data_IF_755510514253
#
_entry.id   IF_755510514253
#
_cell.length_a   1.000
_cell.length_b   1.000
_cell.length_c   1.000
_cell.angle_alpha   90.00
_cell.angle_beta   90.00
_cell.angle_gamma   90.00
#
_symmetry.space_group_name_H-M   'P 1'
#
loop_
_entity.id
_entity.type
_entity.pdbx_description
1 polymer ?
#
# COMPACT_ATOMS: atom_id res chain seq x y z
N UNK A 1 31.85 -53.83 15.01
CA UNK A 1 32.60 -52.48 15.48
C UNK A 1 31.23 -52.00 15.98
N UNK A 2 31.60 -51.47 17.60
CA UNK A 2 30.59 -51.14 18.35
C UNK A 2 31.12 -49.43 17.73
N UNK A 3 29.82 -48.77 17.63
CA UNK A 3 29.80 -47.54 17.68
C UNK A 3 29.92 -47.01 18.85
N UNK A 4 30.12 -46.06 19.81
CA UNK A 4 30.48 -45.53 21.00
C UNK A 4 29.29 -44.84 21.29
N UNK A 5 28.29 -44.93 22.29
CA UNK A 5 27.20 -44.24 22.89
C UNK A 5 27.52 -42.67 23.16
N UNK A 6 28.70 -42.91 23.63
CA UNK A 6 29.32 -41.22 23.76
C UNK A 6 29.25 -40.03 22.39
N UNK A 7 29.17 -40.88 21.78
CA UNK A 7 29.23 -40.08 20.22
C UNK A 7 27.96 -39.34 19.88
N UNK A 8 26.94 -40.18 20.34
CA UNK A 8 25.03 -39.86 20.33
C UNK A 8 24.78 -38.39 21.19
N UNK A 9 25.57 -38.94 22.40
CA UNK A 9 25.02 -37.67 23.04
C UNK A 9 25.27 -36.41 23.23
N UNK A 10 26.61 -36.59 22.73
CA UNK A 10 27.07 -34.88 21.98
C UNK A 10 26.30 -34.37 21.46
N UNK A 11 25.76 -34.94 20.33
CA UNK A 11 25.20 -34.70 19.37
C UNK A 11 23.80 -34.15 19.95
N UNK A 12 22.97 -34.29 20.46
CA UNK A 12 21.65 -34.00 21.11
C UNK A 12 22.13 -32.30 21.86
N UNK A 13 23.21 -32.26 22.45
CA UNK A 13 23.11 -30.80 23.10
C UNK A 13 23.53 -30.05 22.27
N UNK A 14 24.10 -30.21 21.14
CA UNK A 14 24.73 -29.70 19.91
C UNK A 14 23.63 -29.03 19.14
N UNK A 15 22.66 -29.64 19.19
CA UNK A 15 21.19 -29.20 18.57
C UNK A 15 20.47 -28.20 19.39
N UNK A 16 20.38 -28.57 20.63
CA UNK A 16 19.49 -27.81 21.83
C UNK A 16 19.86 -26.41 21.61
N UNK A 17 21.24 -26.96 21.81
CA UNK A 17 22.12 -24.93 22.05
C UNK A 17 21.81 -24.44 20.66
N UNK A 18 21.26 -24.49 19.34
CA UNK A 18 21.38 -24.14 18.00
C UNK A 18 19.89 -23.48 18.31
N UNK A 19 18.87 -23.63 19.02
CA UNK A 19 17.15 -23.02 18.98
C UNK A 19 17.26 -22.04 19.91
N UNK A 20 18.13 -21.71 20.99
CA UNK A 20 17.78 -20.73 22.10
C UNK A 20 19.06 -19.93 21.30
N UNK A 21 19.48 -19.65 20.19
CA UNK A 21 20.10 -18.30 19.68
C UNK A 21 18.95 -17.17 19.27
N UNK A 22 19.08 -15.91 19.85
CA UNK A 22 17.82 -14.87 19.49
C UNK A 22 18.63 -14.61 18.06
N UNK A 23 17.52 -14.88 16.74
CA UNK A 23 18.32 -14.31 15.43
C UNK A 23 18.00 -13.01 15.56
N UNK A 24 19.47 -12.41 15.72
CA UNK A 24 19.90 -11.35 15.65
C UNK A 24 19.37 -10.83 14.17
N UNK A 25 18.35 -10.52 14.13
CA UNK A 25 17.92 -9.81 12.86
C UNK A 25 18.75 -8.58 12.26
N UNK A 26 19.81 -8.23 12.79
CA UNK A 26 20.25 -6.96 12.36
C UNK A 26 20.33 -6.84 11.30
N UNK A 27 19.16 -5.75 10.77
CA UNK A 27 19.22 -5.29 9.28
C UNK A 27 20.51 -4.36 9.10
N UNK A 28 21.41 -5.02 8.76
CA UNK A 28 22.19 -4.16 7.89
C UNK A 28 22.13 -4.06 6.57
N UNK A 29 21.52 -2.13 6.63
CA UNK A 29 21.38 -1.50 5.76
C UNK A 29 22.52 -1.33 4.91
N UNK A 30 23.08 -2.39 4.17
CA UNK A 30 24.06 -1.97 2.79
C UNK A 30 23.55 -1.12 1.51
N UNK A 31 23.99 0.20 1.74
CA UNK A 31 24.41 1.05 0.66
C UNK A 31 25.30 0.84 -0.25
N UNK A 32 25.09 0.02 -1.18
CA UNK A 32 26.25 0.03 -1.90
C UNK A 32 25.99 1.05 -2.79
N UNK A 33 26.69 1.87 -3.10
CA UNK A 33 26.61 3.03 -3.85
C UNK A 33 27.65 2.40 -4.98
N UNK A 34 27.98 1.22 -5.60
CA UNK A 34 28.87 0.86 -6.47
C UNK A 34 28.00 1.23 -8.14
N UNK A 35 28.60 1.75 -8.24
CA UNK A 35 28.04 2.14 -9.70
C UNK A 35 28.55 1.17 -11.33
N UNK A 36 27.90 0.33 -10.94
CA UNK A 36 28.14 -1.21 -11.80
C UNK A 36 27.71 -1.25 -13.40
N UNK A 37 27.40 -0.09 -13.71
CA UNK A 37 26.95 -0.01 -15.32
C UNK A 37 25.84 -0.25 -15.61
N UNK A 38 25.06 -1.36 -14.72
CA UNK A 38 24.02 -1.51 -14.77
C UNK A 38 22.69 -0.26 -14.65
N UNK A 39 21.58 -0.56 -15.58
CA UNK A 39 20.60 0.46 -15.03
C UNK A 39 20.08 0.74 -14.08
N UNK A 40 20.44 1.52 -12.98
CA UNK A 40 19.83 1.50 -11.70
C UNK A 40 18.12 1.24 -11.67
N UNK A 41 17.50 0.06 -11.64
CA UNK A 41 16.77 -0.57 -11.46
C UNK A 41 15.82 0.65 -10.50
N UNK A 42 14.80 1.38 -11.32
CA UNK A 42 13.95 2.63 -10.40
C UNK A 42 13.19 1.30 -8.73
N UNK A 43 14.18 2.76 -8.07
CA UNK A 43 13.76 2.01 -6.37
C UNK A 43 12.49 2.77 -6.40
N UNK A 44 11.64 1.74 -6.03
CA UNK A 44 9.85 1.96 -5.55
C UNK A 44 9.77 1.58 -4.35
N UNK A 45 10.98 1.59 -3.17
CA UNK A 45 10.95 1.62 -1.67
C UNK A 45 10.03 2.92 -1.19
N UNK A 46 10.79 4.24 -1.97
CA UNK A 46 9.85 5.45 -1.20
C UNK A 46 7.96 5.43 -1.36
N UNK A 47 7.91 5.22 -3.06
CA UNK A 47 6.39 5.11 -3.44
C UNK A 47 6.00 4.32 -1.87
N UNK A 48 6.34 3.16 -2.34
CA UNK A 48 5.38 1.83 -1.30
C UNK A 48 5.09 2.60 0.81
N UNK A 49 6.59 3.00 0.78
CA UNK A 49 6.25 3.77 2.05
C UNK A 49 5.06 5.04 2.04
N UNK A 50 5.15 5.90 1.42
CA UNK A 50 4.41 6.96 1.41
C UNK A 50 3.08 6.61 1.37
N UNK A 51 2.57 5.38 0.02
CA UNK A 51 1.42 4.72 0.18
C UNK A 51 1.16 4.33 1.27
N UNK A 52 1.55 3.36 2.51
CA UNK A 52 1.41 2.97 3.76
C UNK A 52 1.31 3.73 5.13
N UNK A 53 2.63 5.33 4.89
CA UNK A 53 1.99 6.33 5.85
C UNK A 53 0.55 7.10 5.32
N UNK A 54 0.30 6.92 3.84
CA UNK A 54 -0.93 8.09 3.81
C UNK A 54 -2.18 6.96 4.02
N UNK A 55 -1.85 5.73 4.22
CA UNK A 55 -3.35 4.77 4.39
C UNK A 55 -3.48 4.79 5.69
N UNK A 56 -2.29 5.12 6.48
CA UNK A 56 -2.44 4.98 8.31
C UNK A 56 -2.97 6.42 8.28
N UNK A 57 -2.69 7.55 7.87
CA UNK A 57 -2.89 8.82 7.90
C UNK A 57 -4.56 8.84 7.58
N UNK A 58 -4.92 7.57 7.03
CA UNK A 58 -6.48 7.93 6.79
C UNK A 58 -7.27 7.31 8.01
N UNK A 59 -6.88 6.03 8.54
CA UNK A 59 -7.17 5.71 10.22
C UNK A 59 -7.83 6.72 10.97
N UNK A 60 -7.38 7.64 11.42
CA UNK A 60 -8.21 8.84 12.69
C UNK A 60 -8.95 9.32 11.31
N UNK A 61 -8.82 10.00 10.54
CA UNK A 61 -9.88 10.70 9.27
C UNK A 61 -10.91 9.91 9.13
N UNK A 62 -11.29 8.69 9.03
CA UNK A 62 -12.64 7.98 9.04
C UNK A 62 -13.74 8.36 9.85
N UNK A 63 -13.04 7.82 11.20
CA UNK A 63 -13.72 8.45 12.57
C UNK A 63 -14.07 9.35 12.40
N UNK A 64 -13.18 10.54 12.39
CA UNK A 64 -13.32 11.42 12.57
C UNK A 64 -14.01 12.49 11.77
N UNK A 65 -14.48 12.07 10.48
CA UNK A 65 -15.72 12.45 9.78
C UNK A 65 -16.86 11.81 10.42
N UNK A 66 -17.22 11.06 10.71
CA UNK A 66 -18.21 10.23 11.36
C UNK A 66 -18.78 11.39 12.68
N UNK A 67 -18.34 12.39 13.59
CA UNK A 67 -18.33 13.34 14.00
C UNK A 67 -18.62 14.93 14.18
N UNK A 68 -16.98 15.45 12.89
CA UNK A 68 -17.23 16.22 12.20
C UNK A 68 -17.66 16.43 10.97
N UNK A 69 -18.86 16.98 10.80
CA UNK A 69 -19.23 17.45 9.37
C UNK A 69 -19.23 18.69 9.43
N UNK A 70 -18.03 19.49 8.25
CA UNK A 70 -17.76 20.39 7.59
C UNK A 70 -17.44 20.97 6.27
N UNK A 71 -17.51 21.91 5.36
CA UNK A 71 -16.70 21.87 3.86
C UNK A 71 -15.31 21.21 4.02
N UNK A 72 -14.77 21.78 5.25
CA UNK A 72 -12.87 21.24 5.56
C UNK A 72 -12.77 19.79 5.53
N UNK A 73 -13.69 19.05 6.28
CA UNK A 73 -13.53 17.82 6.64
C UNK A 73 -14.19 17.10 4.91
N UNK A 74 -14.90 17.38 4.47
CA UNK A 74 -15.63 17.10 2.89
C UNK A 74 -14.46 17.33 2.06
N UNK A 75 -13.76 17.93 1.92
CA UNK A 75 -12.23 18.43 1.18
C UNK A 75 -11.28 17.34 1.23
N UNK A 76 -11.21 17.30 3.25
CA UNK A 76 -10.16 16.43 3.25
C UNK A 76 -10.17 15.04 2.56
N UNK A 77 -11.84 14.50 3.10
CA UNK A 77 -12.26 13.44 2.44
C UNK A 77 -12.12 12.95 1.33
N UNK A 78 -12.47 14.07 0.66
CA UNK A 78 -12.02 13.69 -1.44
C UNK A 78 -10.44 13.75 -1.44
N UNK A 79 -9.64 14.56 -0.94
CA UNK A 79 -7.78 14.07 -1.31
C UNK A 79 -8.01 12.78 -0.77
N UNK A 80 -8.21 12.55 0.36
CA UNK A 80 -7.51 11.17 0.73
C UNK A 80 -8.07 9.90 0.39
N UNK A 81 -9.40 9.95 0.08
CA UNK A 81 -10.19 8.70 -0.80
C UNK A 81 -9.45 8.62 -2.40
N UNK A 82 -9.40 9.97 -3.12
CA UNK A 82 -8.71 10.23 -4.24
C UNK A 82 -7.74 9.69 -4.88
N UNK A 83 -6.54 10.05 -3.49
CA UNK A 83 -5.26 9.50 -3.74
C UNK A 83 -5.05 8.04 -3.30
N UNK A 84 -6.02 7.55 -2.26
CA UNK A 84 -5.92 5.85 -2.10
C UNK A 84 -6.66 5.72 -2.85
N UNK A 85 -7.64 6.01 -3.62
CA UNK A 85 -8.07 5.03 -4.80
C UNK A 85 -7.38 5.33 -5.69
N UNK A 86 -6.77 6.00 -6.11
CA UNK A 86 -5.83 5.86 -7.40
C UNK A 86 -4.61 4.71 -7.06
N UNK A 87 -3.95 4.95 -6.02
CA UNK A 87 -2.78 3.64 -6.21
C UNK A 87 -3.51 2.43 -5.84
N UNK A 88 -4.84 2.26 -5.24
CA UNK A 88 -5.34 1.40 -4.91
C UNK A 88 -5.70 0.43 -5.97
N UNK A 89 -6.18 1.12 -7.02
CA UNK A 89 -6.63 0.88 -8.63
C UNK A 89 -5.74 0.55 -9.43
N UNK A 90 -4.45 1.40 -9.43
CA UNK A 90 -3.05 1.31 -10.15
C UNK A 90 -2.72 -0.23 -9.96
N UNK A 91 -2.50 -0.80 -8.52
CA UNK A 91 -2.49 -2.07 -8.04
C UNK A 91 -2.84 -3.06 -8.57
N UNK A 92 -4.49 -2.40 -8.63
CA UNK A 92 -5.13 -3.96 -9.05
C UNK A 92 -5.24 -3.94 -10.71
N UNK A 93 -4.93 -2.79 -11.18
CA UNK A 93 -5.01 -3.40 -12.80
C UNK A 93 -3.50 -3.69 -13.13
N UNK A 94 -2.19 -3.46 -12.44
CA UNK A 94 -0.56 -3.97 -12.77
C UNK A 94 -0.92 -5.87 -12.22
N UNK A 95 -2.00 -6.09 -12.07
CA UNK A 95 -2.34 -7.60 -11.44
C UNK A 95 -3.18 -8.51 -12.31
N UNK A 96 -3.89 -7.61 -12.93
CA UNK A 96 -5.35 -8.15 -14.05
C UNK A 96 -5.34 -7.34 -15.29
N UNK A 97 -4.70 -6.26 -15.84
CA UNK A 97 -4.44 -5.72 -16.82
C UNK A 97 -3.26 -6.44 -17.50
N UNK A 98 -2.97 -7.46 -17.52
CA UNK A 98 -1.73 -7.83 -17.59
C UNK A 98 -1.72 -7.72 -19.38
N UNK A 99 -0.45 -7.85 -19.84
CA UNK A 99 -0.11 -7.69 -21.55
C UNK A 99 -0.37 -9.08 -22.26
N UNK A 100 0.09 -10.54 -21.34
CA UNK A 100 -0.34 -11.90 -21.82
C UNK A 100 -1.83 -12.46 -22.35
N UNK A 101 -3.22 -11.34 -21.56
CA UNK A 101 -4.23 -11.76 -21.26
C UNK A 101 -5.04 -10.62 -22.45
N UNK A 102 -4.26 -9.52 -22.27
CA UNK A 102 -5.48 -8.25 -23.17
C UNK A 102 -4.80 -8.10 -24.14
N UNK A 103 -3.23 -8.23 -24.70
CA UNK A 103 -2.88 -7.70 -25.43
C UNK A 103 -1.53 -6.42 -25.07
N UNK A 104 -0.90 -5.99 -25.54
CA UNK A 104 0.22 -4.90 -24.96
C UNK A 104 -1.04 -4.33 -25.38
N UNK A 105 -1.40 -3.54 -26.63
CA UNK A 105 -2.26 -2.21 -26.86
C UNK A 105 -3.08 -2.00 -25.70
N UNK A 106 -3.88 -3.13 -25.40
CA UNK A 106 -5.25 -2.78 -24.30
C UNK A 106 -4.80 -2.64 -22.95
N UNK A 107 -3.62 -3.09 -22.70
CA UNK A 107 -2.69 -3.35 -21.21
C UNK A 107 -2.69 -1.99 -20.95
N UNK A 108 -1.72 -1.38 -22.20
CA UNK A 108 -1.17 0.27 -21.82
C UNK A 108 -2.56 1.38 -21.91
N UNK A 109 -3.51 1.23 -22.72
CA UNK A 109 -4.70 1.82 -22.32
C UNK A 109 -5.66 1.98 -21.22
N UNK A 110 -5.30 0.23 -19.99
CA UNK A 110 -5.99 0.26 -19.29
C UNK A 110 -5.54 0.69 -17.92
N UNK A 111 -3.72 0.70 -17.91
CA UNK A 111 -2.87 1.79 -17.13
C UNK A 111 -3.09 3.13 -16.86
N UNK A 112 -3.14 3.67 -18.50
CA UNK A 112 -3.89 4.54 -18.85
C UNK A 112 -4.72 5.60 -18.14
N UNK A 113 -5.84 4.58 -18.10
CA UNK A 113 -7.08 5.18 -17.82
C UNK A 113 -7.41 5.70 -16.67
N UNK A 114 -6.40 4.99 -15.84
CA UNK A 114 -6.50 5.40 -14.02
C UNK A 114 -6.55 6.56 -13.80
N UNK A 115 -5.40 7.41 -14.89
CA UNK A 115 -5.70 8.81 -14.56
C UNK A 115 -6.93 9.58 -15.20
N UNK A 116 -7.78 9.33 -15.81
CA UNK A 116 -8.85 9.77 -16.50
C UNK A 116 -9.85 9.67 -14.94
N UNK A 117 -10.02 8.31 -15.36
CA UNK A 117 -10.49 8.37 -13.68
C UNK A 117 -10.69 8.88 -12.54
N UNK A 118 -9.12 8.72 -11.82
CA UNK A 118 -9.42 9.32 -11.27
C UNK A 118 -9.33 11.34 -11.26
N UNK A 119 -9.18 11.68 -12.10
CA UNK A 119 -9.42 13.17 -12.39
C UNK A 119 -11.00 13.44 -12.45
N UNK A 120 -11.70 12.15 -13.09
CA UNK A 120 -13.33 12.29 -12.79
C UNK A 120 -13.55 12.72 -12.43
N UNK A 121 -12.86 11.40 -11.30
CA UNK A 121 -13.37 11.23 -9.52
C UNK A 121 -12.72 12.73 -8.55
N UNK A 122 -11.81 12.78 -8.80
CA UNK A 122 -11.24 14.28 -7.95
C UNK A 122 -12.23 15.43 -8.75
N UNK A 123 -12.98 15.59 -9.88
CA UNK A 123 -13.54 16.72 -10.17
C UNK A 123 -14.69 16.58 -9.79
N UNK A 124 -15.40 15.12 -9.84
CA UNK A 124 -16.82 15.25 -9.52
C UNK A 124 -16.86 15.15 -7.41
N UNK A 125 -15.98 14.94 -7.07
CA UNK A 125 -16.41 14.65 -5.78
C UNK A 125 -15.75 16.64 -5.07
N UNK A 126 -15.36 17.08 -6.15
CA UNK A 126 -15.38 18.56 -5.38
C UNK A 126 -16.23 19.20 -6.06
N UNK A 127 -16.43 19.22 -6.93
CA UNK A 127 -18.24 19.19 -7.57
C UNK A 127 -19.23 19.48 -6.59
N UNK A 128 -18.98 18.50 -5.76
CA UNK A 128 -20.42 18.17 -4.84
C UNK A 128 -20.14 18.38 -4.13
N UNK A 129 -18.78 18.82 -3.62
CA UNK A 129 -18.83 19.34 -2.52
C UNK A 129 -18.81 21.11 -2.29
N UNK A 130 -18.43 21.57 -3.42
CA UNK A 130 -19.01 23.24 -3.41
C UNK A 130 -20.01 23.57 -4.10
N UNK A 131 -20.99 22.30 -5.02
CA UNK A 131 -22.20 23.25 -5.40
C UNK A 131 -23.40 22.17 -5.03
N UNK A 132 -23.28 21.52 -4.14
CA UNK A 132 -24.43 20.49 -3.46
C UNK A 132 -23.90 20.10 -2.45
N UNK A 133 -24.87 19.25 -1.18
CA UNK A 133 -24.71 19.52 0.12
C UNK A 133 -23.13 18.67 0.67
N UNK A 134 -22.13 18.43 0.17
CA UNK A 134 -21.03 17.82 0.33
C UNK A 134 -21.05 16.30 0.97
N UNK A 135 -19.92 15.89 0.89
CA UNK A 135 -19.74 14.16 1.05
C UNK A 135 -20.66 13.95 2.90
N UNK A 136 -19.96 14.37 3.69
CA UNK A 136 -20.33 14.23 4.99
C UNK A 136 -22.27 14.62 5.08
N UNK A 137 -22.29 15.42 4.47
CA UNK A 137 -24.09 15.99 4.77
C UNK A 137 -24.90 14.67 3.95
N UNK A 138 -24.34 14.14 2.52
CA UNK A 138 -25.23 13.18 1.65
C UNK A 138 -25.23 12.20 2.93
N UNK A 139 -24.09 11.88 3.54
CA UNK A 139 -24.36 10.49 4.27
C UNK A 139 -25.40 10.70 5.38
N UNK A 140 -25.46 12.09 5.93
CA UNK A 140 -26.10 11.77 7.12
C UNK A 140 -27.80 12.21 6.49
N UNK A 141 -27.98 12.73 5.58
CA UNK A 141 -29.32 12.66 4.73
C UNK A 141 -29.88 11.51 4.15
N UNK A 142 -29.16 10.42 3.76
CA UNK A 142 -29.44 8.98 3.07
C UNK A 142 -29.50 7.96 4.78
N UNK A 143 -28.63 8.59 6.04
CA UNK A 143 -28.92 7.20 7.17
C UNK A 143 -30.22 8.22 7.79
N UNK A 144 -30.57 9.42 7.41
CA UNK A 144 -31.80 9.42 8.36
C UNK A 144 -33.46 8.95 7.30
N UNK A 145 -32.99 8.67 6.29
CA UNK A 145 -34.07 7.67 5.43
C UNK A 145 -34.66 6.20 6.67
#
# INVERSE_FOLDING_TARGET
MAASLRHLARFQHAIVAARTAPRLCTAVRTSTTLNDGASKVPDHSLHFKVERYWAAGMLPIIPASYFIHSPVMDTLLTIALTLHIHWGVEGVLHDYARPFVLGDGLAKIAHMSVYLITGLLLAGLLHFNTNDVGLTKAFEMVFAL
#
